data_IF_365254143677
#
_entry.id   IF_365254143677
#
_cell.length_a   1.000
_cell.length_b   1.000
_cell.length_c   1.000
_cell.angle_alpha   90.00
_cell.angle_beta   90.00
_cell.angle_gamma   90.00
#
_symmetry.space_group_name_H-M   'P 1'
#
loop_
_entity.id
_entity.type
_entity.pdbx_description
1 polymer ?
#
# COMPACT_ATOMS: atom_id res chain seq x y z
N UNK A 1 -9.22 -4.86 8.24
CA UNK A 1 -8.89 -4.91 6.41
C UNK A 1 -9.33 -3.51 5.96
N UNK A 2 -8.57 -2.70 6.00
CA UNK A 2 -8.07 -1.13 6.34
C UNK A 2 -8.40 -0.88 4.43
N UNK A 3 -6.79 -1.88 3.65
CA UNK A 3 -6.51 -1.44 2.05
C UNK A 3 -7.90 -2.19 1.36
N UNK A 4 -8.52 -3.02 1.59
CA UNK A 4 -9.58 -3.59 0.87
C UNK A 4 -10.77 -2.81 1.10
N UNK A 5 -11.03 -2.80 2.02
CA UNK A 5 -12.69 -1.82 2.22
C UNK A 5 -13.20 -0.97 1.34
N UNK A 6 -12.16 -0.15 0.68
CA UNK A 6 -12.34 0.62 -0.18
C UNK A 6 -12.82 0.06 -1.49
N UNK A 7 -12.38 -1.19 -1.79
CA UNK A 7 -11.68 -2.17 -2.77
C UNK A 7 -13.08 -2.82 -3.45
N UNK A 8 -13.77 -2.84 -2.27
CA UNK A 8 -15.18 -4.06 -2.52
C UNK A 8 -16.20 -4.68 -3.70
N UNK A 9 -16.62 -3.23 -4.52
CA UNK A 9 -17.02 -3.30 -5.79
C UNK A 9 -16.38 -2.13 -6.28
N UNK A 10 -15.23 -2.17 -6.83
CA UNK A 10 -13.72 -1.76 -7.64
C UNK A 10 -12.72 -2.06 -8.39
N UNK A 11 -12.70 -2.61 -9.57
CA UNK A 11 -11.59 -3.01 -9.81
C UNK A 11 -10.51 -2.30 -9.92
N UNK A 12 -9.13 -2.37 -9.07
CA UNK A 12 -7.96 -1.66 -9.19
C UNK A 12 -6.46 -1.78 -10.30
N UNK A 13 -6.59 -1.22 -10.91
CA UNK A 13 -5.83 -1.37 -11.97
C UNK A 13 -4.54 -0.40 -11.53
N UNK A 14 -3.02 -0.69 -11.32
CA UNK A 14 -1.53 -0.36 -10.49
C UNK A 14 -0.71 -1.13 -11.39
N UNK A 15 0.06 -0.62 -11.76
CA UNK A 15 1.77 -0.81 -12.48
C UNK A 15 2.85 -0.47 -11.71
N UNK A 16 3.42 -0.64 -11.93
CA UNK A 16 5.21 -0.22 -10.81
C UNK A 16 5.64 -0.31 -12.35
N UNK A 17 6.19 1.06 -12.30
CA UNK A 17 7.17 1.79 -13.45
C UNK A 17 8.61 1.43 -13.44
N UNK A 18 9.35 1.73 -12.05
CA UNK A 18 10.54 1.23 -11.64
C UNK A 18 10.67 1.87 -10.17
N UNK A 19 11.63 1.52 -9.93
CA UNK A 19 12.36 2.07 -8.58
C UNK A 19 13.37 3.41 -8.91
N UNK A 20 13.40 4.55 -8.04
CA UNK A 20 14.18 6.05 -8.78
C UNK A 20 15.43 6.11 -7.35
N UNK A 21 14.84 5.22 -6.59
CA UNK A 21 16.17 4.64 -5.34
C UNK A 21 16.11 3.71 -5.29
N UNK A 22 17.27 2.86 -5.27
CA UNK A 22 17.12 1.22 -4.44
C UNK A 22 16.08 1.47 -2.98
N UNK A 23 15.31 0.27 -2.44
CA UNK A 23 14.95 0.59 -1.14
C UNK A 23 15.60 0.16 -0.28
N UNK A 24 15.76 1.15 1.11
CA UNK A 24 16.85 1.29 2.02
C UNK A 24 15.79 0.85 3.56
N UNK A 25 16.44 0.27 4.29
CA UNK A 25 16.05 -0.12 5.83
C UNK A 25 16.09 1.16 6.85
N UNK A 26 15.20 2.10 7.34
CA UNK A 26 15.30 2.62 7.87
C UNK A 26 15.43 2.39 9.80
N UNK A 27 14.01 1.63 9.98
CA UNK A 27 14.61 1.14 11.56
C UNK A 27 14.09 -0.52 11.54
N UNK A 28 14.62 -0.85 12.10
CA UNK A 28 14.15 -2.58 12.76
C UNK A 28 14.20 -2.39 14.27
N UNK A 29 13.15 -2.77 14.68
CA UNK A 29 12.24 -3.16 15.68
C UNK A 29 11.67 -4.65 15.95
N UNK A 30 12.44 -5.06 17.44
CA UNK A 30 11.30 -6.71 17.93
C UNK A 30 11.22 -5.97 18.85
N UNK A 31 9.98 -6.47 18.95
CA UNK A 31 8.71 -6.52 20.53
C UNK A 31 8.53 -7.96 20.94
N UNK A 32 8.55 -7.99 21.86
CA UNK A 32 7.96 -9.75 22.95
C UNK A 32 6.46 -9.02 23.06
N UNK A 33 5.56 -9.72 22.80
CA UNK A 33 3.98 -9.66 22.70
C UNK A 33 3.99 -10.41 23.86
N UNK A 34 3.74 -9.28 24.67
CA UNK A 34 3.13 -9.57 25.88
C UNK A 34 2.12 -10.52 26.05
N UNK A 35 2.17 -11.85 26.73
CA UNK A 35 2.28 -12.77 27.31
C UNK A 35 1.70 -14.37 26.06
N UNK A 36 2.17 -14.44 24.99
CA UNK A 36 2.31 -15.22 24.06
C UNK A 36 3.88 -16.11 24.14
N UNK A 37 4.92 -15.54 24.56
CA UNK A 37 6.35 -16.14 24.06
C UNK A 37 6.79 -15.73 22.48
N UNK A 38 5.72 -15.06 21.84
CA UNK A 38 5.90 -14.79 20.57
C UNK A 38 6.66 -13.46 20.34
N UNK A 39 7.67 -13.51 19.42
CA UNK A 39 8.67 -12.67 19.58
C UNK A 39 7.92 -12.11 17.68
N UNK A 40 7.96 -10.40 17.65
CA UNK A 40 7.13 -10.13 16.32
C UNK A 40 8.62 -8.86 16.11
N UNK A 41 9.21 -9.18 15.16
CA UNK A 41 10.12 -8.37 14.08
C UNK A 41 9.19 -7.59 13.19
N UNK A 42 9.73 -6.28 13.28
CA UNK A 42 9.05 -4.83 12.56
C UNK A 42 10.36 -4.48 11.87
N UNK A 43 10.41 -4.37 10.70
CA UNK A 43 11.40 -3.89 9.51
C UNK A 43 10.62 -2.81 9.34
N UNK A 44 10.99 -1.42 8.92
CA UNK A 44 10.87 0.25 8.20
C UNK A 44 11.29 0.29 6.88
N UNK A 45 10.95 -0.03 5.62
CA UNK A 45 11.83 0.34 4.49
C UNK A 45 11.08 1.43 4.03
N UNK A 46 12.08 2.41 3.63
CA UNK A 46 11.67 3.40 2.79
C UNK A 46 11.95 2.98 1.15
N UNK A 47 10.63 3.29 0.71
CA UNK A 47 10.97 2.66 -1.07
C UNK A 47 10.88 4.38 -1.96
N UNK A 48 11.13 4.65 -2.75
CA UNK A 48 11.44 5.79 -3.23
C UNK A 48 10.89 5.21 -5.10
N UNK A 49 9.65 5.24 -5.35
CA UNK A 49 9.53 4.14 -6.79
C UNK A 49 8.43 5.58 -7.59
N UNK A 50 8.95 5.10 -8.71
CA UNK A 50 7.54 5.61 -9.67
C UNK A 50 6.31 4.64 -10.11
N UNK A 51 5.31 5.36 -10.19
CA UNK A 51 4.53 3.92 -10.06
C UNK A 51 3.47 4.86 -11.26
N UNK A 52 2.48 4.20 -11.91
CA UNK A 52 1.05 5.00 -12.50
C UNK A 52 0.07 5.01 -11.93
N UNK A 53 -0.60 6.50 -12.11
CA UNK A 53 -1.91 6.52 -11.15
C UNK A 53 -3.14 5.49 -11.05
N UNK A 54 -2.83 4.79 -10.06
CA UNK A 54 -4.08 3.79 -10.04
C UNK A 54 -5.63 4.05 -10.25
N UNK A 55 -6.05 2.91 -11.19
CA UNK A 55 -7.38 3.64 -11.73
C UNK A 55 -8.18 2.38 -11.43
N UNK A 56 -8.93 3.27 -10.19
CA UNK A 56 -10.45 2.68 -9.25
C UNK A 56 -11.29 2.78 -11.08
N UNK A 57 -12.17 1.49 -11.09
CA UNK A 57 -12.98 1.02 -12.28
C UNK A 57 -14.27 0.34 -11.44
N UNK A 58 -15.35 1.01 -11.39
CA UNK A 58 -17.02 0.13 -10.79
C UNK A 58 -16.92 -0.73 -11.63
N UNK A 59 -17.97 -1.56 -10.99
CA UNK A 59 -18.67 -2.45 -11.76
C UNK A 59 -19.17 -2.07 -13.21
N UNK A 60 -19.71 -1.15 -13.26
CA UNK A 60 -20.01 -0.57 -14.96
C UNK A 60 -19.25 0.01 -15.45
N UNK A 61 -17.64 -0.11 -15.75
CA UNK A 61 -16.85 -0.42 -16.51
C UNK A 61 -16.51 1.56 -16.27
N UNK A 62 -17.22 2.61 -15.31
CA UNK A 62 -17.09 3.69 -15.58
C UNK A 62 -15.69 3.93 -14.47
N UNK A 63 -14.69 5.18 -15.12
CA UNK A 63 -13.14 5.28 -14.30
C UNK A 63 -13.95 6.52 -13.38
N UNK A 64 -13.45 6.35 -12.05
CA UNK A 64 -13.04 7.40 -11.52
C UNK A 64 -11.77 8.26 -11.47
N UNK A 65 -11.82 9.34 -11.55
CA UNK A 65 -10.89 10.56 -11.49
C UNK A 65 -11.20 10.70 -9.89
N UNK A 66 -10.47 10.86 -9.10
CA UNK A 66 -10.89 11.93 -7.62
C UNK A 66 -10.48 12.84 -7.92
N UNK A 67 -11.81 13.65 -8.68
CA UNK A 67 -11.81 15.22 -8.01
C UNK A 67 -11.77 15.10 -6.76
N UNK A 68 -9.92 15.46 -6.41
CA UNK A 68 -10.30 16.27 -5.21
C UNK A 68 -11.10 17.18 -4.36
N UNK A 69 -11.77 16.85 -3.34
CA UNK A 69 -12.97 17.29 -2.55
C UNK A 69 -11.98 18.44 -1.85
N UNK A 70 -12.39 19.82 -1.75
CA UNK A 70 -11.86 20.44 -0.96
C UNK A 70 -11.78 20.38 0.45
#
# INVERSE_FOLDING_TARGET
MEMTAGLKLRTLHWDFVGSLEPPRVVSCRTEEALGKGNVFGQVTIRFHTQQLSTKAVNRLGLFFEQVDSL
#
